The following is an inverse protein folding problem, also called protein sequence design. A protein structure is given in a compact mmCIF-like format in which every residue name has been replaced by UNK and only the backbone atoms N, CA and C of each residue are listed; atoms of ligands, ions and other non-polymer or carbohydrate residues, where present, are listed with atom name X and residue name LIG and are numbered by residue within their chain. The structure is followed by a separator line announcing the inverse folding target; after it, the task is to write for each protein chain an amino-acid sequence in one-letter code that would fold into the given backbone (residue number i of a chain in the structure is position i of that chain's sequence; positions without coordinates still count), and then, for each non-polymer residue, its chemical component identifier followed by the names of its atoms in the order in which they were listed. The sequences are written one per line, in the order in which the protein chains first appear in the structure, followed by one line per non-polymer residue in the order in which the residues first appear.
data_IF_478069139164
#
_entry.id   IF_478069139164
#
_cell.length_a   1.000
_cell.length_b   1.000
_cell.length_c   1.000
_cell.angle_alpha   90.00
_cell.angle_beta   90.00
_cell.angle_gamma   90.00
#
_symmetry.space_group_name_H-M   'P 1'
#
loop_
_entity.id
_entity.type
_entity.pdbx_description
1 polymer ?
#
# COMPACT_ATOMS: atom_id res chain seq x y z
N UNK A 1 -9.57 0.41 -16.40
CA UNK A 1 -8.32 0.91 -16.39
C UNK A 1 -7.73 0.42 -16.08
N UNK A 2 -6.27 0.02 -16.99
CA UNK A 2 -4.91 -0.92 -16.11
C UNK A 2 -4.03 -0.25 -15.42
N UNK A 3 -3.75 -0.09 -14.49
CA UNK A 3 -2.99 0.63 -13.67
C UNK A 3 -1.35 0.36 -14.16
N UNK A 4 -0.76 0.76 -14.38
CA UNK A 4 0.50 0.56 -14.75
C UNK A 4 1.60 1.41 -13.76
N UNK A 5 2.22 0.68 -12.97
CA UNK A 5 3.33 1.25 -12.20
C UNK A 5 4.57 2.39 -11.91
N UNK A 6 4.96 1.86 -12.88
CA UNK A 6 5.87 2.85 -14.12
C UNK A 6 5.61 4.51 -14.38
N UNK A 7 4.26 4.45 -14.67
CA UNK A 7 3.47 5.25 -15.21
C UNK A 7 2.56 5.96 -14.37
N UNK A 8 2.28 5.07 -13.33
CA UNK A 8 1.68 5.93 -11.75
C UNK A 8 2.69 6.81 -11.00
N UNK A 9 3.77 6.22 -10.84
CA UNK A 9 5.05 7.09 -10.45
C UNK A 9 5.23 8.64 -10.48
N UNK A 10 5.28 9.14 -12.10
CA UNK A 10 5.49 10.40 -12.30
C UNK A 10 4.36 11.22 -11.76
N UNK A 11 3.16 11.02 -11.96
CA UNK A 11 1.66 11.37 -11.78
C UNK A 11 2.13 11.74 -9.82
N UNK A 12 2.21 10.60 -9.01
CA UNK A 12 1.98 10.51 -7.63
C UNK A 12 3.25 11.44 -7.13
N UNK A 13 4.39 10.94 -7.69
CA UNK A 13 5.22 11.87 -7.06
C UNK A 13 4.71 13.54 -7.46
N UNK A 14 4.49 14.03 -8.70
CA UNK A 14 3.88 15.39 -8.45
C UNK A 14 2.68 15.47 -7.88
N UNK A 15 2.05 14.85 -7.78
CA UNK A 15 1.12 15.48 -6.71
C UNK A 15 1.33 15.54 -5.31
N UNK A 16 2.58 14.92 -4.83
CA UNK A 16 3.27 14.71 -3.64
C UNK A 16 3.92 16.18 -3.22
N UNK A 17 4.84 16.34 -4.95
CA UNK A 17 5.42 17.89 -4.90
C UNK A 17 4.49 19.05 -4.99
N UNK A 18 3.14 18.88 -5.67
CA UNK A 18 2.56 20.00 -5.89
C UNK A 18 1.07 20.35 -4.93
N UNK A 19 0.54 18.99 -4.63
CA UNK A 19 -0.25 19.40 -4.13
C UNK A 19 -0.52 19.45 -2.42
N UNK A 20 0.30 18.17 -1.97
CA UNK A 20 0.82 18.15 -0.83
C UNK A 20 2.39 19.20 -0.23
N UNK A 21 2.59 19.25 -0.91
CA UNK A 21 4.56 19.74 -1.08
C UNK A 21 5.07 19.45 -0.06
N UNK A 22 4.97 17.97 0.51
CA UNK A 22 5.75 17.25 1.16
C UNK A 22 7.23 16.83 0.62
N UNK A 23 7.15 16.12 -0.92
CA UNK A 23 7.38 15.44 -1.45
C UNK A 23 9.43 15.92 -1.40
N UNK A 24 9.85 16.81 -1.69
CA UNK A 24 11.33 17.54 -1.37
C UNK A 24 11.33 17.78 -0.05
N UNK A 25 10.53 18.07 0.94
CA UNK A 25 10.86 18.76 2.28
C UNK A 25 10.61 17.41 3.45
N UNK A 26 10.26 17.11 3.42
CA UNK A 26 9.80 15.83 4.72
C UNK A 26 11.01 14.32 4.47
N UNK A 27 11.99 14.13 6.35
CA UNK A 27 12.83 13.23 5.88
C UNK A 27 11.95 11.94 5.59
N UNK A 28 12.55 11.13 5.05
CA UNK A 28 12.12 9.35 4.98
C UNK A 28 11.55 8.94 6.41
N UNK A 29 11.98 9.20 7.34
CA UNK A 29 10.59 9.04 8.65
C UNK A 29 9.55 9.35 8.55
N UNK A 30 9.14 10.70 8.02
CA UNK A 30 7.70 11.06 7.58
C UNK A 30 7.38 9.73 6.53
N UNK A 31 7.61 9.51 5.67
CA UNK A 31 7.26 8.77 4.49
C UNK A 31 7.46 7.38 5.01
N UNK A 32 8.08 6.52 5.59
CA UNK A 32 7.59 5.40 6.44
C UNK A 32 6.54 5.54 7.53
N UNK A 33 6.56 6.51 8.25
CA UNK A 33 5.25 6.70 9.74
C UNK A 33 4.28 6.73 8.80
N UNK A 34 3.97 7.49 7.66
CA UNK A 34 2.70 7.58 6.26
C UNK A 34 2.44 6.47 5.98
N UNK A 35 3.30 5.75 5.15
CA UNK A 35 3.13 3.86 4.67
C UNK A 35 2.79 3.22 6.29
N UNK A 36 3.33 3.14 7.49
CA UNK A 36 3.05 2.15 8.10
C UNK A 36 1.38 2.75 9.03
N UNK A 37 1.40 4.78 8.78
CA UNK A 37 -0.17 4.83 9.00
C UNK A 37 -1.31 4.06 8.48
N UNK A 38 -1.31 4.29 7.19
CA UNK A 38 -2.68 3.36 6.26
C UNK A 38 -2.53 2.20 6.34
N UNK A 39 -1.05 1.35 7.16
CA UNK A 39 -0.96 0.13 7.16
C UNK A 39 -1.92 -0.55 8.63
N UNK A 40 -1.63 0.69 9.82
CA UNK A 40 -2.24 0.49 10.65
C UNK A 40 -3.89 0.97 10.80
N UNK A 41 -4.36 1.59 9.85
CA UNK A 41 -5.87 1.67 9.67
C UNK A 41 -6.40 0.51 9.12
N UNK A 42 -5.67 -0.12 8.36
CA UNK A 42 -6.09 -0.91 7.81
C UNK A 42 -6.26 -2.44 9.01
N UNK A 43 -4.90 -2.50 9.69
CA UNK A 43 -4.93 -3.62 10.64
C UNK A 43 -6.35 -3.06 11.65
N UNK A 44 -6.27 -2.15 12.10
CA UNK A 44 -7.29 -1.31 13.04
C UNK A 44 -8.75 -1.85 12.38
N UNK A 45 -9.00 -1.56 11.58
CA UNK A 45 -10.39 -1.87 11.04
C UNK A 45 -10.77 -3.52 11.19
N UNK A 46 -9.50 -4.49 10.39
CA UNK A 46 -9.99 -6.51 10.26
C UNK A 46 -9.86 -6.02 12.17
N UNK A 47 -9.58 -5.80 12.79
CA UNK A 47 -9.04 -6.59 13.78
C UNK A 47 -10.16 -6.06 14.91
N UNK A 48 -10.60 -5.04 14.58
CA UNK A 48 -11.92 -3.87 15.24
C UNK A 48 -13.23 -5.29 14.78
N UNK A 49 -13.21 -5.97 13.07
CA UNK A 49 -14.56 -6.63 12.87
C UNK A 49 -14.61 -7.93 13.25
N UNK A 50 -13.28 -8.28 13.34
CA UNK A 50 -13.08 -10.14 13.98
C UNK A 50 -13.12 -9.85 15.15
N UNK A 51 -12.43 -8.73 16.36
CA UNK A 51 -13.29 -8.40 17.26
C UNK A 51 -15.02 -8.82 17.73
N UNK A 52 -15.28 -7.97 17.42
CA UNK A 52 -16.73 -8.12 17.68
C UNK A 52 -17.44 -9.63 16.94
N UNK A 53 -16.85 -9.82 15.68
CA UNK A 53 -17.20 -11.33 15.41
C UNK A 53 -17.57 -12.08 16.75
N UNK A 54 -16.17 -12.36 17.07
CA UNK A 54 -15.86 -13.17 18.41
C UNK A 54 -16.49 -12.75 19.74
N UNK A 55 -17.74 -11.98 19.37
CA UNK A 55 -18.05 -11.60 21.18
C UNK A 55 -17.41 -10.68 22.06
N UNK A 56 -16.08 -9.76 21.38
CA UNK A 56 -15.43 -8.91 22.40
C UNK A 56 -16.32 -7.40 21.45
N UNK A 57 -15.91 -6.68 22.57
CA UNK A 57 -16.50 -5.27 22.46
C UNK A 57 -16.00 -4.42 21.71
N UNK A 58 -17.33 -3.57 20.59
CA UNK A 58 -17.34 -2.60 20.04
C UNK A 58 -16.65 -1.22 20.41
N UNK A 59 -15.43 -1.27 21.07
CA UNK A 59 -14.80 0.00 21.34
C UNK A 59 -13.80 0.71 20.42
N UNK A 60 -14.04 1.99 20.71
CA UNK A 60 -12.96 3.05 19.42
C UNK A 60 -13.78 4.56 19.46
N UNK A 61 -12.97 5.68 18.81
CA UNK A 61 -13.73 6.82 19.09
C UNK A 61 -14.10 7.09 17.58
N UNK A 62 -13.12 6.46 16.93
CA UNK A 62 -13.34 7.24 15.12
C UNK A 62 -14.96 6.13 14.76
N UNK A 63 -15.18 5.04 14.63
CA UNK A 63 -15.83 3.92 13.86
C UNK A 63 -16.30 3.24 14.14
N UNK A 64 -17.32 2.31 14.61
CA UNK A 64 -17.58 1.23 15.16
C UNK A 64 -17.85 -0.25 13.93
N UNK A 65 -17.36 -1.15 14.24
CA UNK A 65 -17.56 -2.58 13.24
C UNK A 65 -18.20 -2.47 13.00
N UNK A 66 -19.39 -1.92 12.64
CA UNK A 66 -20.91 -2.47 11.86
C UNK A 66 -20.41 -1.10 10.48
N UNK A 67 -19.77 -0.38 11.11
CA UNK A 67 -19.97 1.16 10.23
C UNK A 67 -18.53 0.83 8.83
N UNK A 68 -17.53 -0.25 9.54
CA UNK A 68 -16.65 -0.69 8.35
C UNK A 68 -17.17 -1.50 7.03
N UNK A 69 -16.94 -0.82 5.89
CA UNK A 69 -17.24 -1.49 4.56
C UNK A 69 -15.92 -1.94 4.06
N UNK A 70 -16.52 -2.35 2.82
CA UNK A 70 -15.22 -2.75 1.87
C UNK A 70 -14.60 -1.89 1.22
N UNK A 71 -15.28 -0.53 1.48
CA UNK A 71 -14.64 0.47 0.66
C UNK A 71 -13.90 1.38 1.53
N UNK A 72 -13.88 1.11 2.71
CA UNK A 72 -12.85 2.12 4.12
C UNK A 72 -11.56 1.14 3.86
N UNK A 73 -11.70 -0.09 3.60
CA UNK A 73 -10.96 -1.32 3.48
C UNK A 73 -9.96 -1.21 2.27
N UNK A 74 -11.05 -0.63 0.73
CA UNK A 74 -10.02 -0.47 -0.32
C UNK A 74 -9.37 0.69 -0.33
N UNK A 75 -9.81 1.95 0.51
CA UNK A 75 -9.32 3.48 0.81
C UNK A 75 -8.10 3.16 1.23
N UNK A 76 -7.62 2.32 2.14
CA UNK A 76 -6.38 1.95 2.59
C UNK A 76 -5.21 1.26 1.95
N UNK A 77 -6.22 -0.29 1.65
CA UNK A 77 -5.40 -0.41 0.59
C UNK A 77 -4.55 0.26 -0.57
N UNK A 78 -5.55 1.15 -1.05
CA UNK A 78 -4.77 1.95 -2.24
C UNK A 78 -3.74 3.04 -1.54
N UNK A 79 -4.10 3.62 -0.14
CA UNK A 79 -3.16 4.30 0.45
C UNK A 79 -1.85 3.56 0.72
N UNK A 80 -1.98 2.52 1.14
CA UNK A 80 -0.99 1.79 1.43
C UNK A 80 0.01 1.94 -0.05
N UNK A 81 -0.88 1.24 -1.02
CA UNK A 81 0.21 1.48 -2.29
C UNK A 81 0.41 2.89 -2.38
N UNK A 82 0.08 3.87 -2.49
CA UNK A 82 0.50 4.80 -3.08
C UNK A 82 1.33 5.79 -2.32
N UNK A 83 1.58 5.31 -0.83
CA UNK A 83 2.74 5.70 0.46
C UNK A 83 3.92 4.88 -0.57
N UNK A 84 3.81 3.28 -0.46
CA UNK A 84 4.87 2.31 -0.83
C UNK A 84 5.53 2.99 -2.60
N UNK A 85 4.69 3.37 -3.18
CA UNK A 85 5.39 4.06 -4.45
C UNK A 85 6.24 5.52 -4.11
N UNK A 86 5.67 6.04 -3.65
CA UNK A 86 6.45 7.68 -2.80
C UNK A 86 7.48 6.33 -2.40
N UNK A 87 7.20 6.11 -1.70
CA UNK A 87 8.78 5.97 -0.39
C UNK A 87 9.67 4.85 -1.03
N UNK A 88 9.08 4.43 -2.49
CA UNK A 88 9.98 3.41 -3.09
C UNK A 88 10.80 4.85 -4.09
N UNK A 89 10.47 5.57 -4.33
CA UNK A 89 10.90 6.63 -5.53
C UNK A 89 11.93 7.48 -4.92
N UNK A 90 11.39 7.55 -3.16
CA UNK A 90 12.87 8.50 -2.23
C UNK A 90 13.52 7.74 -2.77
N UNK A 91 13.73 6.20 -2.23
CA UNK A 91 14.72 5.27 -1.96
C UNK A 91 15.51 4.85 -3.22
N UNK A 92 14.92 5.57 -4.64
CA UNK A 92 15.44 5.18 -6.01
C UNK A 92 15.18 3.59 -6.46
N UNK A 93 14.38 3.13 -5.61
CA UNK A 93 13.94 2.10 -6.46
C UNK A 93 12.77 1.93 -7.08
N UNK A 94 12.74 1.22 -8.05
CA UNK A 94 11.66 1.04 -9.12
C UNK A 94 10.30 -0.19 -8.15
N UNK A 95 9.31 0.10 -8.13
CA UNK A 95 8.54 -0.79 -7.33
C UNK A 95 8.08 -1.93 -8.26
N UNK A 96 8.00 -1.99 -9.28
CA UNK A 96 7.67 -2.97 -10.19
C UNK A 96 8.85 -4.13 -10.22
N UNK A 97 9.80 -3.81 -10.57
CA UNK A 97 10.89 -4.43 -10.87
C UNK A 97 11.19 -5.28 -8.68
N UNK A 98 11.17 -4.52 -7.98
CA UNK A 98 11.02 -5.17 -6.74
C UNK A 98 9.65 -5.80 -6.02
N UNK A 99 8.63 -5.91 -7.16
CA UNK A 99 7.64 -6.88 -7.00
C UNK A 99 7.79 -8.27 -7.74
N UNK A 100 7.88 -7.64 -8.92
CA UNK A 100 8.72 -8.84 -9.60
C UNK A 100 9.52 -9.73 -9.02
N UNK A 101 10.47 -9.53 -8.54
CA UNK A 101 12.00 -10.12 -8.19
C UNK A 101 11.65 -10.84 -6.78
N UNK A 102 10.99 -10.34 -5.80
CA UNK A 102 10.39 -10.69 -4.83
C UNK A 102 9.49 -12.07 -5.02
N UNK A 103 8.18 -11.65 -5.84
CA UNK A 103 7.54 -12.71 -5.71
C UNK A 103 7.89 -13.82 -6.75
N UNK A 104 8.45 -13.65 -7.87
CA UNK A 104 9.57 -14.45 -8.54
C UNK A 104 10.56 -15.30 -7.68
N UNK A 105 11.15 -15.33 -6.46
CA UNK A 105 12.37 -15.33 -6.15
C UNK A 105 11.58 -16.39 -4.68
N UNK A 106 9.99 -16.00 -4.33
CA UNK A 106 9.61 -16.52 -3.57
C UNK A 106 8.72 -17.59 -3.86
N UNK A 107 8.44 -18.04 -5.19
CA UNK A 107 7.89 -18.74 -6.05
C UNK A 107 8.96 -19.73 -5.73
N UNK A 108 9.96 -19.50 -6.64
CA UNK A 108 10.86 -20.68 -6.75
C UNK A 108 11.49 -21.00 -5.43
N UNK A 109 11.79 -20.65 -4.38
CA UNK A 109 12.30 -20.92 -3.07
C UNK A 109 11.08 -21.85 -2.95
N UNK A 110 9.61 -21.60 -2.81
CA UNK A 110 8.41 -22.99 -2.53
C UNK A 110 8.47 -24.02 -3.38
N UNK A 111 8.87 -23.59 -4.91
CA UNK A 111 8.45 -24.54 -5.78
C UNK A 111 7.32 -24.64 -6.62
N UNK A 112 6.63 -23.09 -6.35
CA UNK A 112 5.44 -22.45 -7.00
C UNK A 112 5.27 -22.22 -8.45
N UNK A 113 4.25 -22.43 -9.19
CA UNK A 113 4.39 -22.78 -10.59
C UNK A 113 3.80 -21.27 -10.93
N UNK A 114 3.50 -20.54 -10.60
CA UNK A 114 2.73 -18.88 -10.69
C UNK A 114 4.58 -18.11 -10.59
N UNK A 115 4.48 -17.35 -11.55
CA UNK A 115 5.63 -16.27 -12.07
C UNK A 115 4.89 -15.22 -12.56
N UNK A 116 5.36 -14.24 -11.99
CA UNK A 116 4.79 -12.96 -12.78
C UNK A 116 6.35 -12.67 -14.29
N UNK A 117 5.72 -12.83 -15.69
CA UNK A 117 6.36 -12.74 -16.60
C UNK A 117 6.10 -11.60 -16.94
N UNK A 118 7.57 -10.89 -17.25
CA UNK A 118 8.04 -9.63 -18.33
C UNK A 118 7.04 -9.64 -19.57
N UNK A 119 6.32 -9.12 -19.86
CA UNK A 119 6.04 -8.98 -21.04
C UNK A 119 6.73 -7.97 -22.27
N UNK A 120 7.98 -8.36 -22.17
CA UNK A 120 9.34 -8.25 -23.07
C UNK A 120 8.26 -8.37 -24.10
N UNK A 121 7.94 -7.78 -24.88
CA UNK A 121 6.94 -7.91 -26.29
C UNK A 121 6.22 -6.30 -26.19
N UNK A 122 7.07 -5.54 -26.72
CA UNK A 122 7.45 -4.71 -28.31
C UNK A 122 8.26 -3.81 -28.22
#
# INVERSE_FOLDING_TARGET
MKLDLAAMRPVNVQRAKEGFKCYDNQPLTYWTTALAGEVGELCNMIKKMQRVERGGLDGGSSYSAKDITKEMLKEEIGGIAIYLDLLASLLDISLEEAIVDTFNSESDQYGFSQKIMDDLSI
#
